data_IF_872983776180
#
_entry.id   IF_872983776180
#
_cell.length_a   1.000
_cell.length_b   1.000
_cell.length_c   1.000
_cell.angle_alpha   90.00
_cell.angle_beta   90.00
_cell.angle_gamma   90.00
#
_symmetry.space_group_name_H-M   'P 1'
#
loop_
_entity.id
_entity.type
_entity.pdbx_description
1 polymer ?
#
# COMPACT_ATOMS: atom_id res chain seq x y z
N UNK A 1 12.92 -14.74 17.91
CA UNK A 1 14.19 -14.34 18.44
C UNK A 1 15.00 -13.58 18.46
N UNK A 2 15.35 -12.55 17.62
CA UNK A 2 15.67 -10.94 17.55
C UNK A 2 14.59 -10.32 17.85
N UNK A 3 12.82 -10.58 18.30
CA UNK A 3 12.23 -9.52 19.43
C UNK A 3 11.94 -9.94 20.59
N UNK A 4 12.02 -11.25 21.05
CA UNK A 4 11.91 -11.79 22.28
C UNK A 4 13.51 -11.24 22.86
N UNK A 5 14.91 -11.67 22.62
CA UNK A 5 16.08 -11.13 23.13
C UNK A 5 16.30 -9.44 23.34
N UNK A 6 15.53 -8.55 22.35
CA UNK A 6 15.44 -7.00 22.74
C UNK A 6 14.35 -6.74 23.75
N UNK A 7 13.46 -7.71 23.43
CA UNK A 7 12.62 -7.30 24.87
C UNK A 7 13.42 -7.48 25.97
N UNK A 8 13.68 -8.91 26.02
CA UNK A 8 14.26 -8.86 27.36
C UNK A 8 15.65 -8.13 28.02
N UNK A 9 16.83 -7.40 27.05
CA UNK A 9 17.88 -6.53 26.78
C UNK A 9 17.17 -5.55 27.82
N UNK A 10 15.95 -4.58 26.76
CA UNK A 10 15.22 -3.25 27.51
C UNK A 10 14.49 -3.62 28.63
N UNK A 11 13.93 -4.83 28.81
CA UNK A 11 13.09 -5.07 30.20
C UNK A 11 14.73 -4.82 31.41
N UNK A 12 15.71 -5.76 31.21
CA UNK A 12 16.99 -5.95 32.39
C UNK A 12 17.28 -4.45 32.38
N UNK A 13 17.57 -4.02 30.90
CA UNK A 13 18.15 -2.08 31.37
C UNK A 13 17.36 -1.32 32.20
N UNK A 14 15.95 -1.41 32.70
CA UNK A 14 15.71 -0.17 33.39
C UNK A 14 15.92 -0.60 35.03
N UNK A 15 15.55 -1.91 35.20
CA UNK A 15 15.90 -2.00 36.94
C UNK A 15 17.39 -1.94 37.05
N UNK A 16 18.00 -2.25 36.42
CA UNK A 16 20.00 -1.96 36.92
C UNK A 16 20.32 -0.61 36.50
N UNK A 17 19.44 0.38 35.36
CA UNK A 17 19.78 1.89 35.40
C UNK A 17 18.94 2.26 36.82
N UNK A 18 17.89 1.95 37.00
CA UNK A 18 16.82 3.16 38.24
C UNK A 18 17.98 2.49 39.97
N UNK A 19 18.78 1.39 40.07
CA UNK A 19 19.17 0.77 41.19
C UNK A 19 20.54 1.53 40.77
N UNK A 20 21.18 1.50 40.27
CA UNK A 20 22.23 2.24 39.76
C UNK A 20 22.42 4.14 40.18
N UNK A 21 21.02 4.58 39.98
CA UNK A 21 21.00 6.10 40.10
C UNK A 21 20.33 5.78 41.61
N UNK A 22 19.63 4.85 42.34
CA UNK A 22 19.32 5.16 43.52
C UNK A 22 20.91 5.01 44.73
N UNK A 23 21.47 3.87 44.23
CA UNK A 23 22.62 3.70 44.78
C UNK A 23 23.63 5.11 44.61
N UNK A 24 23.67 5.75 43.61
CA UNK A 24 24.50 6.75 43.73
C UNK A 24 23.94 7.85 44.61
N UNK A 25 22.31 8.37 44.37
CA UNK A 25 21.72 9.18 45.29
C UNK A 25 21.95 9.10 46.88
N UNK A 26 21.94 7.91 46.89
CA UNK A 26 22.14 7.30 48.60
C UNK A 26 23.90 7.47 49.03
N UNK A 27 24.47 7.09 47.98
CA UNK A 27 26.15 6.55 48.55
C UNK A 27 26.49 8.57 48.63
N UNK A 28 26.09 9.46 47.67
CA UNK A 28 26.58 10.76 47.74
C UNK A 28 26.02 11.53 48.41
N UNK A 29 24.90 11.21 49.03
CA UNK A 29 23.75 11.89 50.22
C UNK A 29 23.15 12.76 49.46
N UNK A 30 23.02 12.53 48.31
CA UNK A 30 22.76 13.85 47.24
C UNK A 30 21.18 14.06 47.45
N UNK A 31 20.61 13.05 48.14
CA UNK A 31 19.36 12.98 48.72
C UNK A 31 19.16 13.50 49.68
N UNK A 32 20.45 13.73 50.81
CA UNK A 32 20.64 13.68 52.21
C UNK A 32 20.52 15.33 52.67
N UNK A 33 21.23 15.88 51.84
CA UNK A 33 21.69 17.63 51.73
C UNK A 33 20.37 18.12 51.67
N UNK A 34 19.46 17.86 51.01
CA UNK A 34 18.25 18.61 51.10
C UNK A 34 17.68 19.13 52.30
N UNK A 35 17.78 18.28 53.56
CA UNK A 35 17.02 18.04 54.51
C UNK A 35 18.20 19.55 55.85
N UNK A 36 19.42 18.86 55.64
CA UNK A 36 20.27 20.13 56.29
C UNK A 36 20.25 20.92 55.43
N UNK A 37 20.19 21.72 54.34
CA UNK A 37 20.21 22.44 53.59
C UNK A 37 18.44 23.36 53.95
N UNK A 38 17.62 22.93 54.36
CA UNK A 38 15.95 22.78 54.55
C UNK A 38 15.98 23.84 56.34
N UNK A 39 17.17 22.98 56.94
CA UNK A 39 17.78 23.44 58.46
C UNK A 39 18.47 24.63 58.09
N UNK A 40 19.08 24.79 57.56
CA UNK A 40 20.32 26.02 57.50
C UNK A 40 18.89 27.33 56.99
N UNK A 41 18.26 26.84 55.69
CA UNK A 41 17.68 27.87 55.49
C UNK A 41 16.42 28.20 56.54
N UNK A 42 15.79 27.87 57.69
CA UNK A 42 15.12 28.11 58.66
C UNK A 42 16.51 28.77 59.43
N UNK A 43 17.10 28.59 59.85
CA UNK A 43 17.80 28.79 60.98
C UNK A 43 18.66 30.44 60.47
N UNK A 44 18.56 30.06 59.06
CA UNK A 44 19.16 31.95 58.75
C UNK A 44 18.28 32.71 58.63
N UNK A 45 16.86 32.15 58.80
CA UNK A 45 15.55 32.93 58.57
C UNK A 45 15.50 33.93 60.12
N UNK A 46 16.52 33.70 60.87
CA UNK A 46 15.78 34.02 62.63
C UNK A 46 17.18 35.14 63.15
N UNK A 47 17.81 35.70 61.88
CA UNK A 47 18.79 36.46 62.50
C UNK A 47 18.91 37.41 61.50
N UNK A 48 18.02 38.74 61.43
CA UNK A 48 18.40 39.45 61.50
C UNK A 48 16.73 40.47 61.84
N UNK A 49 16.22 40.41 63.03
CA UNK A 49 15.47 41.48 63.65
C UNK A 49 15.73 42.84 63.96
N UNK A 50 16.12 43.42 63.26
CA UNK A 50 16.56 45.12 62.93
C UNK A 50 16.84 45.96 61.77
N UNK A 51 15.38 46.85 61.95
CA UNK A 51 15.30 48.14 60.98
C UNK A 51 15.85 48.38 59.66
N UNK A 52 14.82 48.27 58.82
CA UNK A 52 14.81 49.48 57.70
C UNK A 52 15.11 49.02 56.24
N UNK A 53 14.13 48.95 55.37
CA UNK A 53 14.03 49.15 54.18
C UNK A 53 13.51 47.95 53.07
N UNK A 54 12.46 47.96 51.93
CA UNK A 54 12.15 47.59 50.63
C UNK A 54 11.80 46.15 50.40
N UNK A 55 10.48 46.49 50.03
CA UNK A 55 10.07 44.89 49.75
C UNK A 55 10.45 44.91 47.68
N UNK A 56 11.72 44.45 47.53
CA UNK A 56 11.60 43.89 46.28
C UNK A 56 12.43 42.75 46.18
N UNK A 57 12.02 41.35 45.63
CA UNK A 57 12.41 40.31 44.80
C UNK A 57 13.49 39.55 45.59
N UNK A 58 12.77 38.76 46.55
CA UNK A 58 13.55 37.27 46.98
C UNK A 58 12.95 36.69 46.41
N UNK A 59 13.47 35.40 45.98
CA UNK A 59 12.73 34.38 45.19
C UNK A 59 12.26 33.55 46.05
N UNK A 60 10.80 33.19 45.72
CA UNK A 60 10.05 32.27 46.67
C UNK A 60 10.66 31.20 47.01
N UNK A 61 10.25 30.47 47.97
CA UNK A 61 10.55 29.19 48.68
C UNK A 61 11.19 27.74 48.09
N UNK A 62 9.59 27.61 47.19
CA UNK A 62 9.10 26.81 45.67
C UNK A 62 10.37 27.02 44.76
N UNK A 63 10.85 28.29 43.91
CA UNK A 63 11.57 28.52 43.08
C UNK A 63 12.98 27.89 43.93
N UNK A 64 13.36 28.47 44.84
CA UNK A 64 14.79 27.26 45.46
C UNK A 64 14.88 26.37 45.65
N UNK A 65 13.73 25.71 46.10
CA UNK A 65 13.48 24.19 46.34
C UNK A 65 13.98 23.68 44.86
N UNK A 66 12.95 23.96 43.51
CA UNK A 66 13.08 23.70 42.41
C UNK A 66 14.69 24.05 41.68
N UNK A 67 15.42 24.93 42.19
CA UNK A 67 16.35 25.20 41.30
C UNK A 67 17.52 24.49 41.96
N UNK A 68 17.53 24.02 43.25
CA UNK A 68 18.61 23.32 44.21
C UNK A 68 18.52 21.77 43.39
N UNK A 69 17.15 21.03 43.49
CA UNK A 69 16.94 20.10 43.22
C UNK A 69 17.54 19.58 41.54
N UNK A 70 17.04 20.74 40.61
CA UNK A 70 18.06 20.71 39.13
C UNK A 70 19.42 20.70 39.29
N UNK A 71 20.23 22.01 40.13
CA UNK A 71 21.41 21.62 40.58
C UNK A 71 21.99 20.11 40.93
N UNK A 72 21.28 19.35 41.34
CA UNK A 72 21.58 17.87 42.45
C UNK A 72 21.47 16.54 41.19
N UNK A 73 20.50 16.65 40.31
CA UNK A 73 20.55 15.76 39.28
C UNK A 73 21.55 16.25 38.20
N UNK A 74 22.00 17.64 37.86
CA UNK A 74 23.30 17.74 37.21
C UNK A 74 24.05 16.80 37.70
N UNK A 75 24.78 16.50 38.29
CA UNK A 75 26.02 15.72 39.00
C UNK A 75 25.71 14.09 38.93
N UNK A 76 25.00 14.22 39.12
CA UNK A 76 24.19 12.31 39.08
C UNK A 76 24.00 12.27 38.19
N UNK A 77 23.12 12.82 36.98
CA UNK A 77 22.98 12.39 35.29
C UNK A 77 24.52 12.40 34.92
N UNK A 78 25.64 13.39 35.00
CA UNK A 78 27.12 13.17 34.59
C UNK A 78 27.49 11.95 34.90
N UNK A 79 27.64 11.64 36.57
CA UNK A 79 28.34 10.17 36.52
C UNK A 79 27.75 8.50 36.01
N UNK A 80 26.14 8.59 35.63
CA UNK A 80 25.66 8.31 34.93
C UNK A 80 25.91 7.81 34.07
N UNK A 81 25.72 8.99 33.42
CA UNK A 81 26.38 9.53 31.81
C UNK A 81 27.92 8.96 31.60
N UNK A 82 28.76 8.81 32.74
CA UNK A 82 29.88 8.10 32.47
C UNK A 82 29.96 6.36 32.77
N UNK A 83 29.07 6.00 34.10
CA UNK A 83 29.10 4.78 33.86
C UNK A 83 28.20 3.99 32.74
N UNK A 84 27.21 4.55 32.51
CA UNK A 84 26.57 4.00 30.85
C UNK A 84 27.00 4.41 29.78
N UNK A 85 28.66 5.08 29.77
CA UNK A 85 28.30 5.55 28.36
C UNK A 85 28.82 4.65 27.20
N UNK A 86 29.03 3.50 27.44
CA UNK A 86 28.81 2.24 26.41
C UNK A 86 27.57 1.79 25.98
N UNK A 87 26.77 2.78 26.95
CA UNK A 87 25.12 2.16 26.57
C UNK A 87 24.75 2.23 25.22
N UNK A 88 24.98 3.25 24.82
CA UNK A 88 24.43 4.06 23.62
C UNK A 88 25.50 3.21 22.67
N UNK A 89 26.43 3.32 22.13
CA UNK A 89 27.01 2.05 21.43
C UNK A 89 26.96 0.95 21.44
N UNK A 90 26.93 0.20 22.29
CA UNK A 90 26.53 -1.07 22.56
C UNK A 90 24.96 -1.23 22.05
N UNK A 91 23.76 -0.67 22.08
CA UNK A 91 22.72 -0.68 21.87
C UNK A 91 22.35 -0.76 20.45
N UNK A 92 23.45 0.43 19.98
CA UNK A 92 23.35 0.80 18.16
C UNK A 92 23.90 -0.77 17.91
N UNK A 93 25.15 -1.29 17.87
CA UNK A 93 25.87 -2.45 17.34
C UNK A 93 25.09 -3.34 17.58
N UNK A 94 23.82 -3.64 18.77
CA UNK A 94 22.89 -4.91 18.87
C UNK A 94 21.82 -4.53 17.80
N UNK A 95 21.27 -3.48 17.85
CA UNK A 95 20.07 -3.39 17.13
C UNK A 95 20.85 -3.84 15.35
N UNK A 96 21.91 -3.36 14.81
CA UNK A 96 22.56 -3.63 13.70
C UNK A 96 22.31 -5.07 13.62
N UNK A 97 23.00 -5.31 14.54
CA UNK A 97 22.93 -7.36 14.82
C UNK A 97 21.25 -7.78 14.54
N UNK A 98 20.37 -7.48 14.84
CA UNK A 98 19.19 -7.34 14.97
C UNK A 98 18.03 -7.24 13.44
N UNK A 99 18.85 -5.78 12.67
CA UNK A 99 18.22 -5.52 11.43
C UNK A 99 18.91 -6.46 10.65
N UNK A 100 20.22 -7.43 10.87
CA UNK A 100 20.54 -8.53 9.61
C UNK A 100 20.25 -9.63 9.87
N UNK A 101 19.37 -10.11 10.86
CA UNK A 101 18.49 -11.44 10.66
C UNK A 101 17.16 -11.42 9.59
N UNK A 102 16.67 -10.52 9.72
CA UNK A 102 16.19 -11.29 8.59
C UNK A 102 15.41 -9.02 7.60
N UNK A 103 14.88 -9.04 6.13
CA UNK A 103 14.80 -7.78 5.55
C UNK A 103 14.26 -7.08 5.93
N UNK A 104 12.77 -7.36 7.14
CA UNK A 104 11.72 -6.39 7.72
C UNK A 104 12.40 -6.71 9.36
N UNK A 105 13.48 -7.22 9.76
CA UNK A 105 13.31 -7.29 10.99
C UNK A 105 13.65 -5.74 11.87
N UNK A 106 13.62 -5.20 11.24
CA UNK A 106 13.48 -3.36 11.18
C UNK A 106 12.58 -2.58 12.11
N UNK A 107 10.80 -3.63 11.75
CA UNK A 107 9.58 -3.34 11.66
C UNK A 107 9.90 -4.03 13.13
N UNK A 108 10.26 -5.21 13.80
CA UNK A 108 10.29 -5.62 14.87
C UNK A 108 11.10 -4.85 15.67
N UNK A 109 11.75 -4.19 15.92
CA UNK A 109 12.76 -3.81 16.28
C UNK A 109 12.27 -2.27 16.86
N UNK A 110 11.44 -1.54 15.74
CA UNK A 110 10.82 -0.19 15.78
C UNK A 110 9.77 -0.11 16.50
N UNK A 111 9.00 -1.08 16.83
CA UNK A 111 7.82 -1.39 17.46
C UNK A 111 8.33 -2.26 19.32
N UNK A 112 8.96 -2.56 19.25
CA UNK A 112 9.18 -3.21 20.57
C UNK A 112 9.93 -2.11 21.15
N UNK A 113 10.88 -0.92 20.26
CA UNK A 113 11.43 -0.08 21.45
C UNK A 113 10.45 1.44 21.77
N UNK A 114 9.50 1.63 20.66
CA UNK A 114 8.12 2.70 20.57
C UNK A 114 7.34 2.02 21.74
N UNK A 115 6.66 0.80 22.34
CA UNK A 115 6.16 0.37 23.43
C UNK A 115 6.77 0.28 24.32
N UNK A 116 8.16 -0.48 24.73
CA UNK A 116 9.02 -0.04 25.74
C UNK A 116 9.21 1.63 26.26
N UNK A 117 9.65 2.39 25.29
CA UNK A 117 9.55 4.31 26.25
C UNK A 117 8.03 4.10 26.38
N UNK A 118 6.92 3.82 25.64
CA UNK A 118 6.14 4.32 25.99
C UNK A 118 5.79 3.81 27.60
N UNK A 119 5.80 2.45 28.22
CA UNK A 119 5.96 2.05 29.05
C UNK A 119 6.85 2.51 29.97
N UNK A 120 8.01 2.88 29.99
CA UNK A 120 8.44 3.88 30.61
C UNK A 120 7.92 4.69 31.18
N UNK A 121 7.73 5.68 30.31
CA UNK A 121 7.15 6.80 30.17
C UNK A 121 5.91 6.94 31.10
N UNK A 122 4.85 5.57 31.00
CA UNK A 122 3.21 5.76 31.62
C UNK A 122 3.57 5.83 33.35
N UNK A 123 4.99 4.68 33.60
CA UNK A 123 5.41 4.09 34.32
C UNK A 123 5.39 5.10 35.94
N UNK A 124 6.13 6.11 34.66
CA UNK A 124 7.30 7.35 35.89
C UNK A 124 6.17 8.84 35.59
N UNK A 125 5.54 9.33 35.96
CA UNK A 125 5.18 11.04 36.26
C UNK A 125 6.06 12.33 36.45
N UNK A 126 7.31 11.80 37.01
CA UNK A 126 8.40 12.54 37.71
C UNK A 126 9.56 12.49 37.16
N UNK A 127 10.09 12.00 36.39
CA UNK A 127 11.62 11.75 36.12
C UNK A 127 12.03 13.22 35.07
N UNK A 128 12.42 14.40 35.50
CA UNK A 128 13.14 15.06 34.69
C UNK A 128 14.04 14.14 33.72
N UNK A 129 14.80 14.60 32.50
CA UNK A 129 15.23 14.35 31.19
C UNK A 129 16.84 13.30 32.07
N UNK A 130 16.83 12.01 32.45
CA UNK A 130 17.37 11.46 32.65
C UNK A 130 18.39 10.95 31.82
N UNK A 131 19.67 10.66 31.80
CA UNK A 131 20.53 9.62 30.55
C UNK A 131 19.80 8.78 30.05
N UNK A 132 19.33 7.80 30.30
CA UNK A 132 18.31 6.70 29.74
C UNK A 132 17.25 7.44 28.80
N UNK A 133 17.00 7.92 29.13
CA UNK A 133 15.58 8.86 28.24
C UNK A 133 16.37 8.98 27.36
N UNK A 134 17.52 10.16 27.15
CA UNK A 134 18.50 10.75 25.94
C UNK A 134 18.93 9.61 25.45
N UNK A 135 19.42 8.80 25.55
CA UNK A 135 19.97 7.25 25.10
C UNK A 135 18.79 6.64 23.80
N UNK A 136 17.61 6.13 24.68
CA UNK A 136 16.66 5.77 24.23
C UNK A 136 15.93 6.45 23.35
N UNK A 137 15.57 7.66 23.23
CA UNK A 137 15.29 8.71 22.27
C UNK A 137 16.39 8.50 21.07
N UNK A 138 17.69 8.79 20.87
CA UNK A 138 18.47 8.11 19.98
C UNK A 138 18.58 6.99 19.10
N UNK A 139 18.48 6.06 20.01
CA UNK A 139 18.18 4.66 19.76
C UNK A 139 16.97 4.51 18.64
N UNK A 140 15.77 4.86 19.56
CA UNK A 140 14.55 4.91 18.80
C UNK A 140 14.73 5.77 17.36
N UNK A 141 15.40 6.85 17.27
CA UNK A 141 15.71 7.60 16.21
C UNK A 141 16.13 6.81 15.42
N UNK A 142 17.18 5.77 15.24
CA UNK A 142 18.07 5.10 14.98
C UNK A 142 17.39 4.41 14.23
N UNK A 143 16.23 3.30 14.70
CA UNK A 143 15.40 2.48 14.77
C UNK A 143 14.55 2.99 13.16
N UNK A 144 14.01 4.26 13.65
CA UNK A 144 13.23 4.89 12.68
C UNK A 144 13.60 5.36 11.60
N UNK A 145 14.88 5.54 11.40
CA UNK A 145 15.77 5.75 10.35
C UNK A 145 16.17 4.35 9.65
N UNK A 146 16.30 3.72 10.06
CA UNK A 146 16.70 2.07 9.32
C UNK A 146 15.36 1.85 8.66
N UNK A 147 14.01 1.79 9.47
CA UNK A 147 12.66 1.26 8.97
C UNK A 147 12.25 2.48 7.77
N UNK A 148 12.61 3.45 7.51
CA UNK A 148 12.57 4.53 6.35
C UNK A 148 13.36 4.10 5.40
N UNK A 149 14.63 3.81 5.68
CA UNK A 149 15.56 3.11 4.49
C UNK A 149 15.25 1.84 4.05
N UNK A 150 14.31 0.87 4.94
CA UNK A 150 13.96 -0.15 4.59
C UNK A 150 12.75 -0.02 3.56
N UNK A 151 12.20 0.73 3.71
CA UNK A 151 10.96 1.07 3.08
C UNK A 151 11.42 1.89 1.67
N UNK A 152 12.32 3.09 1.73
CA UNK A 152 12.94 3.12 0.86
C UNK A 152 13.29 2.38 -0.55
N UNK A 153 14.39 1.70 -0.03
CA UNK A 153 14.77 0.24 -0.38
C UNK A 153 13.95 -0.47 -1.01
N UNK A 154 13.09 -0.88 -0.27
CA UNK A 154 11.79 -1.86 -1.10
C UNK A 154 10.89 -0.85 -1.88
N UNK A 155 10.69 -0.08 -2.01
CA UNK A 155 10.23 1.06 -2.89
C UNK A 155 11.13 0.93 -4.31
N UNK A 156 12.52 1.07 -4.17
CA UNK A 156 13.42 1.33 -5.45
C UNK A 156 13.35 -0.20 -5.90
N UNK A 157 13.45 -0.85 -5.15
CA UNK A 157 13.31 -2.41 -5.72
C UNK A 157 12.26 -2.87 -6.77
N UNK A 158 11.13 -2.17 -6.09
CA UNK A 158 9.81 -2.29 -6.60
C UNK A 158 9.87 -1.28 -8.30
N UNK A 159 10.85 -0.22 -8.22
CA UNK A 159 10.65 0.45 -9.50
C UNK A 159 11.37 0.34 -10.64
N UNK A 160 12.70 -0.54 -10.08
CA UNK A 160 13.73 -0.57 -10.95
C UNK A 160 13.87 -1.95 -11.42
N UNK A 161 12.65 -2.76 -10.76
CA UNK A 161 12.53 -4.01 -11.39
C UNK A 161 12.34 -4.26 -12.73
N UNK A 162 12.59 -4.35 -13.65
CA UNK A 162 12.59 -4.62 -15.13
C UNK A 162 11.71 -5.40 -15.04
N UNK A 163 10.45 -5.56 -15.91
CA UNK A 163 9.61 -6.48 -15.99
C UNK A 163 10.56 -7.87 -17.37
N UNK A 164 10.66 -8.91 -17.36
CA UNK A 164 11.09 -9.69 -17.96
C UNK A 164 10.06 -9.94 -19.61
N UNK A 165 10.89 -9.18 -20.23
CA UNK A 165 10.40 -9.11 -21.84
C UNK A 165 9.05 -10.51 -22.46
N UNK A 166 9.50 -11.74 -21.46
CA UNK A 166 9.20 -13.26 -22.11
C UNK A 166 7.92 -13.33 -21.01
N UNK A 167 7.46 -12.48 -20.18
CA UNK A 167 6.41 -13.07 -19.59
C UNK A 167 4.82 -13.61 -20.01
N UNK A 168 4.03 -14.51 -18.97
CA UNK A 168 3.60 -15.35 -19.60
C UNK A 168 1.97 -14.96 -19.26
N UNK A 169 2.04 -13.77 -18.86
CA UNK A 169 0.64 -13.34 -17.94
C UNK A 169 1.21 -13.60 -16.10
N UNK A 170 0.02 -13.35 -15.48
CA UNK A 170 0.01 -13.72 -13.74
C UNK A 170 1.10 -12.60 -12.88
N UNK A 171 0.89 -12.95 -11.92
CA UNK A 171 1.13 -11.71 -10.38
C UNK A 171 2.87 -11.05 -10.89
N UNK A 172 2.76 -9.58 -11.00
CA UNK A 172 4.21 -9.14 -10.66
C UNK A 172 5.12 -9.40 -9.71
N UNK A 173 6.46 -9.90 -9.49
CA UNK A 173 7.18 -9.59 -8.51
C UNK A 173 6.84 -8.53 -7.36
N UNK A 174 6.50 -7.04 -8.07
CA UNK A 174 6.11 -6.34 -6.74
C UNK A 174 5.13 -6.03 -6.53
N UNK A 175 3.95 -6.40 -7.02
CA UNK A 175 2.73 -7.27 -6.29
C UNK A 175 3.22 -7.89 -4.73
N UNK A 176 3.85 -9.03 -5.53
CA UNK A 176 4.48 -9.98 -4.33
C UNK A 176 5.04 -9.72 -2.83
N UNK A 177 6.06 -8.97 -3.41
CA UNK A 177 6.65 -8.32 -2.66
C UNK A 177 5.71 -7.13 -1.56
N UNK A 178 5.06 -6.61 -2.47
CA UNK A 178 4.50 -5.65 -1.43
C UNK A 178 3.28 -6.74 -0.47
N UNK A 179 2.85 -7.45 -1.16
CA UNK A 179 1.92 -8.75 0.00
C UNK A 179 2.82 -9.52 0.86
N UNK A 180 3.82 -9.10 0.96
CA UNK A 180 4.86 -9.91 2.00
C UNK A 180 5.45 -9.28 2.65
N UNK A 181 5.28 -7.64 2.79
CA UNK A 181 5.70 -6.78 3.56
C UNK A 181 4.36 -6.11 4.15
N UNK A 182 3.39 -6.01 3.52
CA UNK A 182 2.33 -6.11 4.07
C UNK A 182 1.75 -6.95 5.19
N UNK A 183 1.85 -8.17 4.95
CA UNK A 183 1.49 -9.59 6.07
C UNK A 183 2.38 -9.47 7.15
N UNK A 184 3.96 -9.30 6.62
CA UNK A 184 4.97 -9.41 7.74
C UNK A 184 4.49 -7.81 8.36
N UNK A 185 4.32 -6.48 7.84
CA UNK A 185 4.08 -5.62 8.86
C UNK A 185 2.96 -5.41 9.58
N UNK A 186 2.06 -6.20 9.31
CA UNK A 186 0.46 -6.10 10.22
C UNK A 186 0.59 -7.23 11.25
N UNK A 187 1.23 -8.51 10.87
CA UNK A 187 1.59 -9.33 11.94
C UNK A 187 1.97 -8.64 13.48
N UNK A 188 3.23 -7.65 13.03
CA UNK A 188 4.35 -7.27 13.89
C UNK A 188 2.80 -5.94 14.43
N UNK A 189 2.88 -5.23 13.70
CA UNK A 189 1.88 -4.25 14.41
C UNK A 189 0.98 -4.64 14.75
N UNK A 190 -0.03 -5.72 15.00
CA UNK A 190 -0.98 -6.03 15.57
C UNK A 190 -1.58 -5.32 16.76
N UNK A 191 -0.50 -5.79 17.58
CA UNK A 191 -0.78 -4.83 19.04
C UNK A 191 -0.37 -3.50 19.85
N UNK A 192 0.01 -2.93 18.24
CA UNK A 192 0.88 -1.30 18.19
C UNK A 192 -0.08 -0.61 18.31
N UNK A 193 0.19 0.67 19.54
CA UNK A 193 -0.45 1.97 19.33
C UNK A 193 -0.11 2.77 18.68
N UNK A 194 1.18 3.02 18.47
CA UNK A 194 1.52 3.97 16.98
C UNK A 194 1.53 3.27 15.55
N UNK A 195 1.08 3.34 15.29
CA UNK A 195 0.78 3.01 13.27
C UNK A 195 1.19 4.09 12.42
N UNK A 196 0.78 5.45 13.01
CA UNK A 196 1.13 6.48 12.21
C UNK A 196 1.96 6.60 10.66
N UNK A 197 3.38 5.57 11.26
CA UNK A 197 4.88 6.00 10.29
C UNK A 197 4.31 4.10 9.45
N UNK A 198 3.91 3.26 9.63
CA UNK A 198 3.52 2.29 9.11
C UNK A 198 2.26 2.74 8.00
N UNK A 199 1.33 3.27 8.46
CA UNK A 199 0.35 3.55 7.40
C UNK A 199 0.60 4.87 6.18
N UNK A 200 2.21 5.72 6.05
CA UNK A 200 2.72 6.32 5.65
C UNK A 200 3.57 5.17 5.14
N UNK A 201 3.94 4.04 4.98
CA UNK A 201 5.11 2.93 4.61
C UNK A 201 3.90 2.55 3.95
N UNK A 202 2.31 1.96 4.09
CA UNK A 202 2.37 1.32 3.02
C UNK A 202 1.44 2.17 2.11
N UNK A 203 1.44 3.13 2.55
CA UNK A 203 0.76 4.01 1.19
C UNK A 203 1.66 4.76 0.15
N UNK A 204 2.75 4.55 1.24
CA UNK A 204 3.78 4.90 -0.61
C UNK A 204 4.56 3.52 -1.16
N UNK A 205 4.53 2.29 -0.54
CA UNK A 205 4.90 1.31 -1.30
C UNK A 205 3.67 0.56 -2.17
N UNK A 206 2.01 0.97 -1.78
CA UNK A 206 1.71 0.66 -2.68
C UNK A 206 1.35 1.68 -4.14
N UNK A 207 1.45 3.51 -4.03
CA UNK A 207 1.75 4.04 -4.98
C UNK A 207 3.29 3.22 -5.93
N UNK A 208 3.97 3.08 -5.36
CA UNK A 208 5.11 2.35 -5.95
C UNK A 208 5.17 1.39 -7.20
N UNK A 209 4.24 0.47 -6.03
CA UNK A 209 3.49 -1.08 -7.07
C UNK A 209 2.50 -0.44 -7.92
N UNK A 210 1.68 0.64 -7.94
CA UNK A 210 0.71 1.25 -9.18
C UNK A 210 1.84 2.18 -9.96
N UNK A 211 2.74 2.55 -9.86
CA UNK A 211 3.65 3.23 -10.68
C UNK A 211 4.28 2.25 -11.71
N UNK A 212 4.69 1.00 -11.09
CA UNK A 212 5.17 0.02 -11.35
C UNK A 212 4.18 -0.54 -12.22
N UNK A 213 3.44 -1.16 -12.16
CA UNK A 213 2.13 -1.59 -12.84
C UNK A 213 1.88 -0.83 -14.13
N UNK A 214 1.61 0.70 -13.87
CA UNK A 214 1.40 1.33 -15.01
C UNK A 214 3.03 1.21 -15.84
N UNK A 215 3.32 1.67 -15.36
CA UNK A 215 4.77 1.52 -16.55
C UNK A 215 4.96 0.54 -17.54
N UNK A 216 4.02 -0.48 -17.60
CA UNK A 216 4.12 -1.80 -18.28
C UNK A 216 3.24 -1.03 -19.59
N UNK A 217 2.76 0.00 -19.63
CA UNK A 217 2.05 1.00 -20.73
C UNK A 217 2.92 1.17 -21.49
N UNK A 218 3.85 1.16 -21.53
CA UNK A 218 5.16 2.36 -22.12
C UNK A 218 6.19 1.06 -22.63
N UNK A 219 5.63 -0.25 -22.03
CA UNK A 219 6.56 -1.52 -22.14
C UNK A 219 6.14 -2.04 -23.65
N UNK A 220 7.28 -2.19 -24.30
CA UNK A 220 7.12 -2.88 -25.40
C UNK A 220 7.16 -4.94 -25.66
N UNK A 221 5.87 -5.03 -24.65
CA UNK A 221 5.97 -6.45 -24.00
C UNK A 221 5.39 -6.80 -25.55
N UNK A 222 5.55 -8.10 -25.88
CA UNK A 222 5.06 -9.25 -26.43
C UNK A 222 3.33 -9.31 -26.00
N UNK A 223 3.13 -9.62 -24.42
CA UNK A 223 1.99 -9.96 -24.29
C UNK A 223 0.88 -8.65 -24.13
N UNK A 224 -0.21 -8.89 -24.18
CA UNK A 224 -1.48 -8.23 -23.80
C UNK A 224 -1.02 -7.03 -22.48
N UNK A 225 -0.74 -5.88 -22.85
CA UNK A 225 -0.48 -4.96 -21.62
C UNK A 225 -2.15 -4.83 -20.57
N UNK A 226 -3.27 -5.01 -20.99
CA UNK A 226 -4.38 -4.59 -20.66
C UNK A 226 -4.75 -6.31 -19.73
N UNK A 227 -3.95 -7.25 -20.14
CA UNK A 227 -4.58 -8.36 -19.29
C UNK A 227 -3.63 -8.40 -18.36
N UNK A 228 -2.33 -8.24 -18.65
CA UNK A 228 -1.44 -8.39 -17.08
C UNK A 228 -2.02 -7.31 -15.99
N UNK A 229 -2.40 -6.01 -16.34
CA UNK A 229 -2.67 -4.84 -15.78
C UNK A 229 -4.01 -5.16 -15.23
N UNK A 230 -5.03 -5.87 -15.73
CA UNK A 230 -6.27 -6.80 -14.69
C UNK A 230 -6.17 -7.52 -14.13
N UNK A 231 -5.38 -8.46 -14.16
CA UNK A 231 -4.70 -9.26 -13.64
C UNK A 231 -4.37 -8.83 -12.31
N UNK A 232 -2.78 -7.98 -11.96
CA UNK A 232 -2.64 -7.11 -11.19
C UNK A 232 -3.36 -6.63 -10.16
N UNK A 233 -4.39 -5.63 -10.60
CA UNK A 233 -5.02 -4.82 -9.90
C UNK A 233 -6.33 -5.63 -9.01
N UNK A 234 -6.48 -6.90 -10.02
CA UNK A 234 -7.52 -7.69 -9.37
C UNK A 234 -6.83 -8.44 -8.41
N UNK A 235 -5.53 -8.56 -8.35
CA UNK A 235 -5.57 -9.54 -7.26
C UNK A 235 -4.69 -8.57 -6.05
N UNK A 236 -4.55 -7.20 -6.23
CA UNK A 236 -4.31 -6.33 -5.23
C UNK A 236 -5.44 -6.31 -4.24
N UNK A 237 -6.85 -5.52 -5.19
CA UNK A 237 -7.99 -5.67 -5.09
C UNK A 237 -8.28 -6.84 -3.88
N UNK A 238 -8.60 -7.93 -4.54
CA UNK A 238 -8.53 -8.91 -3.44
C UNK A 238 -8.39 -9.27 -2.03
N UNK A 239 -6.45 -9.27 -2.50
CA UNK A 239 -5.28 -8.93 -0.97
C UNK A 239 -6.22 -8.05 -0.07
N UNK A 240 -6.31 -7.12 -0.90
CA UNK A 240 -6.62 -5.57 0.19
C UNK A 240 -8.06 -5.45 0.82
N UNK A 241 -9.05 -6.70 0.26
CA UNK A 241 -10.20 -7.08 0.89
C UNK A 241 -9.89 -7.92 1.70
N UNK A 242 -9.10 -8.61 2.24
CA UNK A 242 -8.43 -9.27 2.61
C UNK A 242 -8.28 -9.56 3.78
N UNK A 243 -7.38 -8.38 3.65
CA UNK A 243 -6.47 -7.39 5.05
C UNK A 243 -7.10 -6.27 5.85
N UNK A 244 -8.02 -5.85 5.19
CA UNK A 244 -8.83 -4.57 5.49
C UNK A 244 -8.17 -3.48 6.84
N UNK A 245 -7.24 -2.92 5.87
CA UNK A 245 -6.28 -2.29 6.62
C UNK A 245 -6.63 -0.61 5.80
N UNK A 246 -7.39 -0.07 7.41
CA UNK A 246 -8.16 1.21 7.16
C UNK A 246 -7.45 2.47 5.83
N UNK A 247 -6.02 2.59 6.04
CA UNK A 247 -5.37 3.42 5.71
C UNK A 247 -5.68 3.29 3.95
N UNK A 248 -5.45 2.20 3.82
CA UNK A 248 -5.60 1.36 2.18
C UNK A 248 -6.86 1.46 1.54
N UNK A 249 -7.28 1.93 1.99
CA UNK A 249 -8.94 2.03 1.72
C UNK A 249 -9.65 2.58 0.27
N UNK A 250 -9.07 3.63 0.05
CA UNK A 250 -9.07 4.54 -0.75
C UNK A 250 -8.00 4.27 -1.97
N UNK A 251 -7.00 3.24 -2.26
CA UNK A 251 -6.15 2.41 -2.70
C UNK A 251 -6.40 0.91 -3.28
N UNK A 252 -7.39 0.27 -2.39
CA UNK A 252 -8.31 -0.74 -2.66
C UNK A 252 -9.84 -0.12 -3.95
N UNK A 253 -10.20 0.87 -3.64
CA UNK A 253 -10.88 1.40 -4.66
C UNK A 253 -10.76 1.80 -5.82
N UNK A 254 -9.10 2.19 -6.13
CA UNK A 254 -8.43 2.59 -6.87
C UNK A 254 -7.98 1.39 -7.78
N UNK A 255 -7.80 0.24 -7.21
CA UNK A 255 -7.48 -0.73 -7.72
C UNK A 255 -8.73 -1.56 -8.10
N UNK A 256 -10.10 -1.30 -7.79
CA UNK A 256 -10.99 -1.73 -8.57
C UNK A 256 -11.26 -1.55 -9.39
N UNK A 257 -11.32 0.10 -9.46
CA UNK A 257 -11.43 1.05 -11.11
C UNK A 257 -10.99 0.64 -11.91
N UNK A 258 -9.48 0.60 -11.53
CA UNK A 258 -8.26 0.41 -12.21
C UNK A 258 -9.05 -1.43 -13.34
N UNK A 259 -8.95 -2.28 -12.76
CA UNK A 259 -9.15 -3.59 -12.76
C UNK A 259 -10.25 -3.38 -13.74
N UNK A 260 -11.34 -2.50 -13.55
CA UNK A 260 -12.33 -2.46 -14.50
C UNK A 260 -11.78 -2.23 -15.71
N UNK A 261 -11.15 -0.73 -15.54
CA UNK A 261 -10.96 -0.19 -16.66
C UNK A 261 -10.18 -1.35 -17.53
N UNK A 262 -9.04 -1.67 -17.20
CA UNK A 262 -8.16 -2.88 -17.97
C UNK A 262 -8.63 -3.96 -18.14
N UNK A 263 -9.73 -4.20 -17.65
CA UNK A 263 -11.16 -5.45 -18.25
C UNK A 263 -11.48 -4.86 -19.15
N UNK A 264 -12.52 -3.76 -19.41
CA UNK A 264 -12.89 -2.72 -20.42
C UNK A 264 -12.38 -3.13 -21.56
N UNK A 265 -10.88 -2.59 -21.56
CA UNK A 265 -10.24 -2.60 -22.60
C UNK A 265 -9.31 -3.38 -23.78
N UNK A 266 -8.91 -4.56 -22.64
CA UNK A 266 -8.72 -5.85 -22.88
C UNK A 266 -10.15 -6.82 -23.74
N UNK A 267 -11.76 -6.32 -23.03
CA UNK A 267 -12.82 -7.02 -24.34
C UNK A 267 -12.67 -6.23 -25.06
N UNK A 268 -13.25 -4.94 -25.37
CA UNK A 268 -12.95 -3.98 -26.42
C UNK A 268 -12.15 -4.92 -27.48
N UNK A 269 -10.89 -4.41 -27.32
CA UNK A 269 -9.53 -5.50 -27.93
C UNK A 269 -9.81 -6.24 -28.54
N UNK A 270 -10.32 -7.35 -28.14
CA UNK A 270 -10.26 -8.81 -28.52
C UNK A 270 -11.61 -8.68 -29.11
N UNK A 271 -12.58 -7.81 -28.59
CA UNK A 271 -14.59 -8.14 -29.44
C UNK A 271 -14.14 -7.83 -30.81
N UNK A 272 -13.33 -6.74 -30.76
CA UNK A 272 -12.93 -6.55 -32.43
C UNK A 272 -12.98 -7.73 -33.36
N UNK A 273 -12.12 -8.68 -32.52
CA UNK A 273 -11.21 -9.68 -33.34
C UNK A 273 -12.35 -10.76 -34.42
N UNK A 274 -13.38 -11.38 -33.85
CA UNK A 274 -14.33 -12.54 -34.26
C UNK A 274 -15.19 -11.64 -35.30
N UNK A 275 -15.29 -10.39 -35.35
CA UNK A 275 -16.66 -9.81 -36.33
C UNK A 275 -15.59 -8.70 -36.74
N UNK A 276 -14.43 -8.72 -37.56
CA UNK A 276 -13.76 -7.18 -37.57
C UNK A 276 -13.98 -6.51 -38.72
N UNK A 277 -14.48 -6.92 -39.72
CA UNK A 277 -14.83 -6.80 -41.06
C UNK A 277 -16.67 -6.10 -40.73
N UNK A 278 -17.25 -6.50 -40.00
CA UNK A 278 -18.95 -6.02 -39.53
C UNK A 278 -18.64 -4.64 -39.01
N UNK A 279 -17.64 -5.03 -37.60
CA UNK A 279 -17.57 -3.87 -36.66
C UNK A 279 -16.76 -2.81 -37.67
N UNK A 280 -16.01 -3.08 -38.23
CA UNK A 280 -15.61 -1.80 -39.27
C UNK A 280 -16.35 -1.16 -40.25
N UNK A 281 -17.26 -1.80 -40.84
CA UNK A 281 -18.36 -1.34 -41.56
C UNK A 281 -19.27 -0.54 -40.30
N UNK A 282 -20.11 -0.81 -39.97
CA UNK A 282 -20.94 -0.30 -39.02
C UNK A 282 -19.96 1.02 -38.00
N UNK A 283 -18.73 0.50 -37.60
CA UNK A 283 -17.95 1.72 -36.72
C UNK A 283 -18.03 2.97 -38.46
N UNK A 284 -17.91 2.72 -39.45
CA UNK A 284 -18.08 3.72 -40.66
C UNK A 284 -19.44 4.30 -40.87
N UNK A 285 -20.64 3.54 -40.62
CA UNK A 285 -21.63 4.03 -40.42
C UNK A 285 -22.19 5.10 -39.63
N UNK A 286 -21.68 4.77 -37.78
CA UNK A 286 -21.78 5.52 -36.86
C UNK A 286 -20.50 6.57 -37.42
N UNK A 287 -19.61 6.85 -37.85
CA UNK A 287 -18.82 7.75 -38.29
C UNK A 287 -19.58 9.02 -39.26
N UNK A 288 -20.77 8.36 -40.28
CA UNK A 288 -21.16 9.21 -41.25
C UNK A 288 -22.57 9.60 -40.54
N UNK A 289 -23.06 9.06 -39.48
CA UNK A 289 -24.48 9.44 -39.12
C UNK A 289 -23.86 10.43 -38.09
N UNK A 290 -22.74 10.82 -37.38
CA UNK A 290 -22.20 11.70 -36.81
C UNK A 290 -21.58 13.04 -37.19
N UNK A 291 -21.33 12.36 -38.50
CA UNK A 291 -21.03 13.47 -39.79
C UNK A 291 -22.44 14.68 -40.11
N UNK A 292 -23.88 13.72 -39.23
CA UNK A 292 -25.19 14.81 -39.76
C UNK A 292 -25.47 13.50 -41.06
N UNK A 293 -25.29 12.92 -41.76
CA UNK A 293 -26.04 11.59 -42.43
C UNK A 293 -27.46 10.99 -41.76
N UNK A 294 -28.02 11.94 -42.70
CA UNK A 294 -29.59 10.90 -42.30
C UNK A 294 -29.35 9.38 -42.61
N UNK A 295 -30.26 9.42 -41.29
CA UNK A 295 -30.09 7.17 -41.14
C UNK A 295 -30.94 6.58 -42.65
N UNK A 296 -31.83 7.35 -43.24
CA UNK A 296 -32.43 6.87 -44.13
C UNK A 296 -31.29 7.14 -45.75
N UNK A 297 -30.47 8.01 -45.71
CA UNK A 297 -29.36 8.36 -46.44
C UNK A 297 -28.06 7.32 -46.47
N UNK A 298 -27.88 6.77 -45.49
CA UNK A 298 -26.50 5.36 -45.65
C UNK A 298 -26.63 4.80 -46.27
N UNK A 299 -28.35 4.19 -46.74
CA UNK A 299 -27.66 3.40 -47.73
C UNK A 299 -27.67 3.88 -49.16
N UNK A 300 -27.77 4.65 -49.63
CA UNK A 300 -27.01 5.39 -50.87
C UNK A 300 -25.85 5.60 -50.58
N UNK A 301 -24.90 5.36 -49.91
CA UNK A 301 -23.38 5.78 -50.18
C UNK A 301 -22.70 4.27 -50.57
N UNK A 302 -22.12 4.61 -51.31
CA UNK A 302 -21.45 3.72 -51.82
C UNK A 302 -20.87 2.61 -51.21
N UNK A 303 -19.55 2.89 -50.52
CA UNK A 303 -19.40 2.70 -49.10
C UNK A 303 -19.88 1.81 -47.84
N UNK A 304 -21.40 1.82 -47.89
CA UNK A 304 -21.93 1.69 -46.95
C UNK A 304 -23.28 0.85 -47.40
N UNK A 305 -23.65 1.03 -48.59
CA UNK A 305 -24.60 0.24 -49.44
C UNK A 305 -25.73 -1.25 -48.88
N UNK A 306 -26.51 -0.74 -49.51
CA UNK A 306 -27.44 -2.47 -49.04
C UNK A 306 -26.25 -3.56 -49.46
N UNK A 307 -25.83 -3.65 -50.89
CA UNK A 307 -24.84 -4.36 -51.34
C UNK A 307 -23.81 -4.42 -50.55
N UNK A 308 -23.00 -3.58 -50.53
CA UNK A 308 -21.58 -4.04 -49.65
C UNK A 308 -22.30 -4.26 -47.77
N UNK A 309 -23.43 -3.98 -47.51
CA UNK A 309 -23.79 -4.59 -46.02
C UNK A 309 -23.67 -6.34 -46.51
N UNK A 310 -24.57 -6.76 -47.53
CA UNK A 310 -24.54 -7.97 -47.58
C UNK A 310 -23.64 -8.77 -47.56
N UNK A 311 -22.58 -8.20 -48.35
CA UNK A 311 -20.82 -8.98 -48.76
C UNK A 311 -20.51 -8.99 -47.52
N UNK A 312 -20.74 -7.78 -46.41
CA UNK A 312 -19.88 -8.24 -45.06
C UNK A 312 -20.47 -8.91 -44.15
N UNK A 313 -22.04 -9.17 -44.41
CA UNK A 313 -23.00 -9.91 -43.53
C UNK A 313 -22.44 -11.66 -43.78
N UNK A 314 -22.48 -12.00 -45.09
CA UNK A 314 -22.35 -13.08 -45.61
C UNK A 314 -20.85 -13.83 -45.25
N UNK A 315 -19.51 -13.08 -44.79
CA UNK A 315 -18.68 -13.32 -44.72
C UNK A 315 -18.75 -13.99 -43.07
N UNK A 316 -19.52 -13.63 -42.38
CA UNK A 316 -19.70 -14.11 -41.12
C UNK A 316 -21.29 -15.25 -40.83
N UNK A 317 -21.26 -16.55 -41.32
CA UNK A 317 -22.30 -17.37 -40.96
C UNK A 317 -22.21 -18.11 -39.80
N UNK A 318 -23.26 -18.36 -38.97
CA UNK A 318 -23.50 -18.88 -37.91
C UNK A 318 -21.95 -20.03 -37.38
N UNK A 319 -21.43 -20.50 -38.00
CA UNK A 319 -20.29 -21.37 -38.15
C UNK A 319 -18.99 -21.04 -37.81
N UNK A 320 -18.57 -20.06 -38.81
CA UNK A 320 -17.64 -19.57 -38.58
C UNK A 320 -17.94 -18.27 -37.34
N UNK A 321 -18.93 -17.22 -37.01
CA UNK A 321 -18.99 -17.20 -35.60
C UNK A 321 -18.59 -17.64 -34.37
N UNK A 322 -19.04 -18.89 -34.29
CA UNK A 322 -18.78 -20.34 -33.19
C UNK A 322 -17.04 -20.50 -33.60
N UNK A 323 -16.39 -20.69 -34.81
CA UNK A 323 -15.36 -21.25 -34.97
C UNK A 323 -14.61 -19.88 -34.26
N UNK A 324 -14.56 -18.38 -34.44
CA UNK A 324 -13.71 -17.60 -34.12
C UNK A 324 -14.10 -16.84 -32.56
N UNK A 325 -15.32 -17.26 -31.91
CA UNK A 325 -15.56 -17.31 -30.38
C UNK A 325 -14.41 -18.85 -29.66
N UNK A 326 -13.97 -19.86 -30.48
CA UNK A 326 -13.88 -21.07 -29.73
C UNK A 326 -12.16 -20.36 -29.99
N UNK A 327 -11.97 -19.68 -31.19
CA UNK A 327 -9.97 -19.37 -31.33
C UNK A 327 -10.07 -18.31 -30.21
N UNK A 328 -11.03 -17.55 -29.83
CA UNK A 328 -10.60 -16.64 -28.93
C UNK A 328 -10.65 -17.35 -26.98
N UNK A 329 -11.54 -17.67 -27.51
CA UNK A 329 -11.35 -18.40 -25.86
C UNK A 329 -10.20 -19.21 -25.23
N UNK A 330 -9.72 -19.81 -26.40
CA UNK A 330 -8.65 -20.88 -26.53
C UNK A 330 -7.03 -19.92 -26.37
N UNK A 331 -7.06 -18.72 -27.20
CA UNK A 331 -6.41 -17.08 -26.80
C UNK A 331 -6.49 -16.91 -25.32
N UNK A 332 -7.50 -16.74 -24.70
CA UNK A 332 -7.52 -16.56 -23.38
C UNK A 332 -7.02 -17.20 -22.42
N UNK A 333 -7.47 -18.45 -22.52
CA UNK A 333 -7.10 -19.64 -21.27
C UNK A 333 -5.65 -20.07 -21.74
N UNK A 334 -4.83 -19.24 -23.04
CA UNK A 334 -3.65 -19.33 -22.68
C UNK A 334 -2.80 -18.56 -22.12
N UNK A 335 -3.39 -17.32 -22.04
CA UNK A 335 -2.44 -16.25 -21.81
C UNK A 335 -2.92 -16.18 -20.37
N UNK A 336 -4.13 -15.95 -20.11
CA UNK A 336 -4.29 -15.57 -18.92
C UNK A 336 -3.95 -16.47 -17.81
N UNK A 337 -2.89 -16.10 -16.66
CA UNK A 337 -3.12 -16.73 -15.46
C UNK A 337 -3.92 -17.45 -14.66
N UNK A 338 -3.92 -18.95 -14.48
CA UNK A 338 -5.01 -19.53 -13.48
C UNK A 338 -5.07 -19.15 -12.00
N UNK A 339 -3.83 -18.34 -11.39
CA UNK A 339 -3.74 -18.09 -10.57
C UNK A 339 -5.21 -17.48 -9.72
N UNK A 340 -5.95 -16.47 -10.31
CA UNK A 340 -6.68 -15.66 -9.63
C UNK A 340 -8.06 -16.37 -10.71
N UNK A 341 -8.47 -17.29 -11.69
CA UNK A 341 -9.58 -18.20 -11.45
C UNK A 341 -10.02 -16.77 -12.85
N UNK A 342 -9.93 -15.96 -13.29
CA UNK A 342 -10.48 -14.94 -13.80
C UNK A 342 -11.36 -15.67 -15.17
N UNK A 343 -10.65 -16.44 -15.62
CA UNK A 343 -10.76 -16.94 -16.74
C UNK A 343 -12.54 -16.88 -17.15
N UNK A 344 -13.47 -17.65 -16.31
CA UNK A 344 -15.19 -17.85 -16.16
C UNK A 344 -15.70 -15.72 -16.39
N UNK A 345 -15.49 -14.82 -15.10
CA UNK A 345 -15.33 -13.50 -15.38
C UNK A 345 -15.17 -13.27 -16.38
N UNK A 346 -13.86 -13.31 -17.10
CA UNK A 346 -13.76 -12.40 -18.48
C UNK A 346 -14.14 -12.84 -19.61
N UNK A 347 -14.60 -13.94 -19.50
CA UNK A 347 -15.54 -15.04 -20.78
C UNK A 347 -17.01 -14.73 -20.78
N UNK A 348 -17.57 -14.52 -19.58
CA UNK A 348 -18.73 -13.75 -19.03
C UNK A 348 -18.69 -12.41 -19.25
N UNK A 349 -18.06 -11.60 -19.64
CA UNK A 349 -17.59 -10.01 -19.77
C UNK A 349 -17.57 -9.80 -21.69
N UNK A 350 -17.32 -11.14 -21.46
CA UNK A 350 -16.86 -10.63 -23.31
C UNK A 350 -18.28 -11.07 -23.64
N UNK A 351 -18.89 -12.46 -23.30
CA UNK A 351 -20.31 -12.98 -23.86
C UNK A 351 -21.27 -11.53 -23.82
N UNK A 352 -21.38 -11.10 -22.58
CA UNK A 352 -22.39 -9.42 -22.55
C UNK A 352 -21.84 -8.43 -23.28
N UNK A 353 -20.72 -8.23 -23.29
CA UNK A 353 -20.44 -7.26 -24.58
C UNK A 353 -20.59 -7.31 -26.33
N UNK A 354 -20.02 -9.24 -26.56
CA UNK A 354 -20.47 -9.25 -27.75
C UNK A 354 -21.61 -9.16 -27.95
N UNK A 355 -22.49 -9.84 -27.28
CA UNK A 355 -24.38 -9.56 -27.53
C UNK A 355 -24.68 -8.07 -27.47
N UNK A 356 -24.45 -7.02 -27.07
CA UNK A 356 -24.54 -5.94 -26.59
C UNK A 356 -24.15 -4.96 -28.49
N UNK A 357 -22.48 -5.16 -28.47
CA UNK A 357 -22.41 -5.18 -29.94
C UNK A 357 -23.14 -5.63 -31.44
N UNK A 358 -23.61 -6.90 -31.35
CA UNK A 358 -24.68 -7.25 -32.12
C UNK A 358 -26.10 -7.18 -32.35
N UNK A 359 -26.58 -6.61 -31.08
CA UNK A 359 -27.63 -5.90 -30.48
C UNK A 359 -27.42 -4.47 -31.40
N UNK A 360 -26.52 -3.89 -30.94
CA UNK A 360 -25.71 -2.20 -31.72
C UNK A 360 -26.35 -2.36 -33.37
N UNK A 361 -25.16 -3.70 -33.83
CA UNK A 361 -25.31 -4.19 -35.47
C UNK A 361 -26.87 -3.58 -35.73
N UNK A 362 -27.84 -4.97 -34.87
CA UNK A 362 -29.31 -4.82 -35.47
C UNK A 362 -29.98 -3.95 -35.57
N UNK A 363 -29.87 -3.05 -34.44
CA UNK A 363 -30.41 -1.79 -34.70
C UNK A 363 -30.00 -0.80 -35.28
N UNK A 364 -28.29 -0.77 -35.91
CA UNK A 364 -28.31 0.35 -36.81
C UNK A 364 -28.61 -0.23 -38.23
N UNK A 365 -28.89 -1.84 -38.43
CA UNK A 365 -29.61 -2.13 -40.09
C UNK A 365 -30.96 -1.97 -39.84
N UNK A 366 -31.99 -1.79 -38.87
CA UNK A 366 -33.00 -1.59 -38.73
C UNK A 366 -33.54 -0.06 -38.75
N UNK A 367 -32.15 0.80 -38.33
CA UNK A 367 -32.53 2.42 -38.54
C UNK A 367 -31.65 3.05 -40.21
N UNK A 368 -31.11 2.30 -40.55
CA UNK A 368 -30.32 2.64 -41.56
C UNK A 368 -30.94 2.15 -43.06
N UNK A 369 -31.28 0.59 -42.77
CA UNK A 369 -31.33 -0.35 -43.98
C UNK A 369 -33.11 -0.80 -43.89
N UNK A 370 -33.99 -0.26 -43.23
CA UNK A 370 -35.36 -0.26 -43.42
C UNK A 370 -36.01 -0.73 -44.47
N UNK A 371 -36.68 -1.85 -44.87
CA UNK A 371 -37.27 -2.29 -46.03
C UNK A 371 -36.13 -3.29 -46.81
N UNK A 372 -35.01 -3.61 -46.44
CA UNK A 372 -34.02 -4.28 -46.86
C UNK A 372 -34.07 -5.67 -47.15
N UNK A 373 -35.26 -5.78 -46.11
CA UNK A 373 -35.07 -7.54 -45.81
C UNK A 373 -33.51 -8.03 -45.24
N UNK A 374 -32.72 -7.70 -44.74
CA UNK A 374 -31.13 -7.86 -44.51
C UNK A 374 -30.79 -7.83 -43.62
N UNK A 375 -30.97 -9.04 -42.53
CA UNK A 375 -30.85 -9.21 -41.35
C UNK A 375 -29.79 -10.43 -41.13
N UNK A 376 -29.10 -10.35 -40.34
CA UNK A 376 -27.71 -11.56 -39.54
C UNK A 376 -28.34 -13.27 -39.70
N UNK A 377 -27.19 -14.03 -40.09
CA UNK A 377 -27.74 -15.30 -40.13
C UNK A 377 -27.99 -16.19 -38.76
N UNK A 378 -27.48 -15.48 -37.49
CA UNK A 378 -27.82 -15.81 -36.27
C UNK A 378 -28.59 -14.73 -35.46
N UNK A 379 -28.98 -15.09 -34.38
CA UNK A 379 -29.59 -14.44 -33.10
C UNK A 379 -28.94 -14.12 -32.35
N UNK A 380 -29.40 -13.60 -31.01
CA UNK A 380 -28.87 -13.33 -29.56
C UNK A 380 -28.88 -14.48 -28.86
N UNK A 381 -30.30 -15.29 -29.18
CA UNK A 381 -30.09 -16.51 -28.78
C UNK A 381 -29.09 -17.37 -29.09
N UNK A 382 -28.43 -17.92 -30.33
CA UNK A 382 -27.43 -18.58 -31.01
C UNK A 382 -26.74 -18.38 -30.39
N UNK A 383 -26.09 -16.76 -30.39
CA UNK A 383 -24.94 -15.94 -29.53
C UNK A 383 -24.87 -17.24 -27.90
N UNK A 384 -25.46 -16.54 -27.38
CA UNK A 384 -26.00 -17.31 -25.65
C UNK A 384 -25.66 -18.84 -26.07
N UNK A 385 -26.03 -19.72 -26.92
CA UNK A 385 -25.94 -21.13 -26.95
C UNK A 385 -24.24 -21.87 -27.21
N UNK A 386 -23.89 -20.64 -28.38
CA UNK A 386 -22.24 -20.88 -28.44
C UNK A 386 -21.42 -20.28 -27.57
N UNK A 387 -21.74 -19.71 -26.63
CA UNK A 387 -20.50 -18.85 -25.75
C UNK A 387 -20.77 -20.32 -24.43
N UNK A 388 -22.36 -20.97 -24.10
CA UNK A 388 -22.54 -21.88 -23.28
C UNK A 388 -21.84 -23.38 -24.02
N UNK A 389 -21.76 -23.60 -24.96
CA UNK A 389 -21.29 -24.82 -25.63
C UNK A 389 -19.68 -24.80 -25.61
N UNK A 390 -18.87 -23.53 -25.75
CA UNK A 390 -17.54 -23.43 -25.53
C UNK A 390 -17.18 -23.26 -24.27
N UNK A 391 -17.86 -23.21 -22.91
CA UNK A 391 -17.90 -22.93 -21.64
C UNK A 391 -18.08 -24.49 -21.16
N UNK A 392 -18.93 -25.55 -21.96
CA UNK A 392 -19.04 -26.73 -21.24
C UNK A 392 -18.52 -28.13 -22.00
N UNK A 393 -17.84 -27.87 -23.60
CA UNK A 393 -17.00 -28.03 -24.13
C UNK A 393 -15.35 -28.32 -23.50
N UNK A 394 -14.91 -26.79 -23.23
CA UNK A 394 -13.01 -26.89 -22.41
C UNK A 394 -12.89 -27.34 -21.16
#
# INVERSE_FOLDING_TARGET
VSKQVLQQVLRELQPLYTAEQQFIEEFFQLSHDTAELLEVCTLSGSIVAGDGVDPKAGPSPPHIISSLFFRLEEPTNQLLSEIFSCLEPELRGFLDVCNKVHSFSCLQVLVTLNDFIFELRGSSSALPSSFLNTVLGNVLLLAKGNFNRCIGSLCNEIEEAKTPSKMRGGILHSVSRFEEFVDFSEEVFRAARHRAELDKAHLRLVSSVFSSINSLSSANLKVNTDMVMMENYHHIHRFLCQKKIPCLELKKREAKHRYNEHMEKYIIKYLGQPLEKLHHFFEGVKARLAQGVKEEEVSFQLAYSKQELRKVIEKYPSKEVKRALETLYRKIHKYLSPEENLLPVVWHAMEKEFIRQYQEFEDLIQRCYAGSGITMDFTAGDLLSYFNSITLTS
#
